data_IF_861118164558
#
_entry.id   IF_861118164558
#
_cell.length_a   1.000
_cell.length_b   1.000
_cell.length_c   1.000
_cell.angle_alpha   90.00
_cell.angle_beta   90.00
_cell.angle_gamma   90.00
#
_symmetry.space_group_name_H-M   'P 1'
#
loop_
_entity.id
_entity.type
_entity.pdbx_description
1 polymer ?
#
# COMPACT_ATOMS: atom_id res chain seq x y z
N UNK A 1 0.35 23.41 -25.21
CA UNK A 1 0.71 22.93 -23.81
C UNK A 1 2.20 23.25 -23.73
N UNK A 2 2.27 23.43 -22.24
CA UNK A 2 3.92 23.90 -21.74
C UNK A 2 4.22 22.61 -20.48
N UNK A 3 4.92 22.31 -20.30
CA UNK A 3 5.65 21.75 -19.30
C UNK A 3 7.15 22.15 -18.46
N UNK A 4 7.42 22.04 -17.08
CA UNK A 4 8.63 22.82 -16.85
C UNK A 4 8.88 21.78 -15.93
N UNK A 5 9.63 20.98 -16.40
CA UNK A 5 10.58 19.90 -15.48
C UNK A 5 11.77 20.65 -14.71
N UNK A 6 11.38 20.43 -13.58
CA UNK A 6 12.40 20.85 -12.16
C UNK A 6 13.61 19.64 -11.89
N UNK A 7 14.66 19.65 -11.96
CA UNK A 7 15.63 19.31 -11.42
C UNK A 7 17.06 19.50 -10.95
N UNK A 8 17.44 19.26 -9.76
CA UNK A 8 18.48 20.67 -9.02
C UNK A 8 18.05 21.70 -8.38
N UNK A 9 18.35 21.93 -7.14
CA UNK A 9 18.14 22.50 -6.48
C UNK A 9 19.01 23.35 -5.46
N UNK A 10 19.04 24.16 -5.20
CA UNK A 10 19.99 24.97 -4.11
C UNK A 10 20.02 26.10 -3.25
N UNK A 11 20.49 26.48 -2.25
CA UNK A 11 19.98 27.34 -1.51
C UNK A 11 20.02 28.62 -1.99
N UNK A 12 19.38 30.04 -1.87
CA UNK A 12 19.11 31.24 -2.25
C UNK A 12 20.58 32.12 -2.19
N UNK A 13 21.12 31.37 -2.32
CA UNK A 13 22.95 32.39 -1.67
C UNK A 13 23.27 32.90 -3.23
N UNK A 14 24.17 33.81 -2.88
CA UNK A 14 25.13 34.15 -3.63
C UNK A 14 25.84 33.15 -4.90
N UNK A 15 25.76 33.10 -6.25
CA UNK A 15 26.63 32.21 -6.73
C UNK A 15 26.01 30.74 -6.87
N UNK A 16 25.15 30.65 -6.19
CA UNK A 16 24.27 29.17 -6.31
C UNK A 16 23.76 28.90 -6.88
N UNK A 17 23.33 29.57 -7.75
CA UNK A 17 22.46 29.50 -9.35
C UNK A 17 23.32 29.03 -10.77
N UNK A 18 24.78 29.61 -10.35
CA UNK A 18 25.29 29.83 -11.56
C UNK A 18 26.25 28.36 -11.33
N UNK A 19 26.47 27.93 -9.95
CA UNK A 19 27.26 26.74 -9.63
C UNK A 19 26.28 25.59 -9.66
N UNK A 20 24.77 25.61 -9.75
CA UNK A 20 23.96 24.82 -10.27
C UNK A 20 23.71 24.66 -11.53
N UNK A 21 23.93 25.56 -12.40
CA UNK A 21 23.74 25.43 -13.83
C UNK A 21 24.93 25.03 -14.59
N UNK A 22 26.11 24.94 -13.53
CA UNK A 22 27.25 23.93 -14.04
C UNK A 22 27.24 22.71 -13.69
N UNK A 23 26.67 22.17 -12.90
CA UNK A 23 26.67 20.72 -12.30
C UNK A 23 26.14 19.60 -13.52
N UNK A 24 26.87 19.11 -13.37
CA UNK A 24 26.79 17.63 -14.17
C UNK A 24 25.87 16.95 -14.08
N UNK A 25 25.62 16.63 -13.16
CA UNK A 25 24.84 15.48 -12.36
C UNK A 25 23.19 16.30 -12.44
N UNK A 26 23.42 17.57 -12.12
CA UNK A 26 22.15 18.35 -12.29
C UNK A 26 21.47 18.24 -13.49
N UNK A 27 22.63 18.84 -14.45
CA UNK A 27 22.30 18.71 -15.55
C UNK A 27 21.50 17.61 -16.28
N UNK A 28 22.51 16.47 -16.19
CA UNK A 28 22.32 15.00 -17.05
C UNK A 28 20.81 14.56 -16.35
N UNK A 29 20.33 14.88 -14.95
CA UNK A 29 18.91 14.36 -14.05
C UNK A 29 18.06 15.17 -14.89
N UNK A 30 18.22 16.66 -15.09
CA UNK A 30 17.54 17.49 -15.81
C UNK A 30 16.93 17.32 -17.35
N UNK A 31 18.22 16.96 -18.00
CA UNK A 31 17.68 16.85 -19.13
C UNK A 31 16.89 15.37 -19.63
N UNK A 32 17.64 13.93 -18.68
CA UNK A 32 16.72 12.73 -18.42
C UNK A 32 14.88 13.07 -18.49
N UNK A 33 15.12 13.95 -17.46
CA UNK A 33 13.58 14.39 -17.24
C UNK A 33 12.76 15.28 -18.21
N UNK A 34 13.55 16.07 -19.21
CA UNK A 34 13.23 16.81 -20.58
C UNK A 34 12.77 15.69 -21.67
N UNK A 35 13.49 14.88 -21.86
CA UNK A 35 13.87 13.61 -22.86
C UNK A 35 11.92 12.52 -22.59
N UNK A 36 12.16 12.68 -21.40
CA UNK A 36 11.03 11.99 -21.04
C UNK A 36 9.52 12.90 -20.95
N UNK A 37 9.49 13.76 -20.99
CA UNK A 37 8.24 15.14 -21.43
C UNK A 37 8.27 15.28 -22.70
N UNK A 38 9.25 15.26 -23.28
CA UNK A 38 9.06 15.30 -24.73
C UNK A 38 7.99 14.07 -25.19
N UNK A 39 8.78 12.97 -25.03
CA UNK A 39 8.46 11.23 -25.33
C UNK A 39 6.90 11.67 -24.75
N UNK A 40 6.61 12.06 -23.60
CA UNK A 40 5.35 12.29 -23.31
C UNK A 40 4.13 13.24 -23.87
N UNK A 41 4.47 14.26 -24.02
CA UNK A 41 3.82 15.09 -25.08
C UNK A 41 3.54 14.69 -26.42
N UNK A 42 4.59 13.99 -27.03
CA UNK A 42 4.55 13.69 -27.99
C UNK A 42 3.36 12.40 -28.51
N UNK A 43 2.96 12.04 -27.78
CA UNK A 43 1.90 10.99 -27.48
C UNK A 43 0.32 11.56 -27.81
N UNK A 44 0.30 12.87 -27.89
CA UNK A 44 -0.78 13.64 -28.06
C UNK A 44 -0.74 15.39 -28.84
N UNK A 45 0.41 15.75 -29.12
CA UNK A 45 0.59 16.78 -29.55
C UNK A 45 0.96 16.76 -30.95
N UNK A 46 0.71 17.32 -31.91
CA UNK A 46 1.02 17.50 -33.53
C UNK A 46 2.49 16.84 -33.96
N UNK A 47 2.80 16.09 -34.72
CA UNK A 47 4.02 15.35 -34.58
C UNK A 47 5.15 16.48 -35.15
N UNK A 48 6.04 16.99 -34.80
CA UNK A 48 7.32 17.53 -34.97
C UNK A 48 6.81 18.90 -34.35
N UNK A 49 5.52 19.51 -33.56
CA UNK A 49 5.74 20.55 -33.04
C UNK A 49 6.29 20.66 -31.60
N UNK A 50 6.71 19.65 -30.70
CA UNK A 50 7.46 19.40 -29.56
C UNK A 50 8.58 19.93 -29.82
N UNK A 51 8.83 21.21 -28.82
CA UNK A 51 10.17 21.84 -28.74
C UNK A 51 10.70 21.99 -27.34
N UNK A 52 12.15 21.99 -27.28
CA UNK A 52 12.35 22.51 -25.63
C UNK A 52 12.76 24.12 -25.93
N UNK A 53 12.00 25.00 -24.89
CA UNK A 53 12.08 26.37 -25.24
C UNK A 53 13.11 26.62 -24.57
N UNK A 54 13.31 26.39 -23.08
CA UNK A 54 14.26 26.25 -22.31
C UNK A 54 15.15 25.11 -21.88
N UNK A 55 16.43 24.96 -21.94
CA UNK A 55 16.94 24.12 -21.18
C UNK A 55 18.29 24.12 -19.84
N UNK A 56 17.74 23.53 -18.95
CA UNK A 56 18.71 23.56 -17.80
C UNK A 56 19.02 25.32 -17.35
N UNK A 57 17.85 26.36 -17.18
CA UNK A 57 17.90 27.68 -17.30
C UNK A 57 17.79 27.54 -15.18
N UNK A 58 18.45 27.94 -14.57
CA UNK A 58 18.72 28.61 -12.98
C UNK A 58 17.77 29.47 -13.11
N UNK A 59 16.45 29.11 -12.09
CA UNK A 59 14.81 30.44 -11.87
C UNK A 59 15.36 30.09 -10.41
N UNK A 60 14.89 31.54 -9.87
CA UNK A 60 14.23 32.17 -8.76
C UNK A 60 13.18 32.57 -8.39
N UNK A 61 12.99 31.46 -6.79
CA UNK A 61 11.90 31.01 -6.30
C UNK A 61 12.32 31.17 -5.15
N UNK A 62 11.32 31.19 -4.25
CA UNK A 62 11.31 31.33 -2.58
C UNK A 62 11.82 30.74 -1.72
N UNK A 63 13.45 31.09 -1.46
CA UNK A 63 14.18 30.50 -0.66
C UNK A 63 15.20 29.87 -1.48
N UNK A 64 15.11 29.49 -2.38
CA UNK A 64 15.94 28.35 -3.35
C UNK A 64 16.17 28.85 -4.94
N UNK A 65 17.41 28.05 -5.14
CA UNK A 65 17.24 28.35 -6.99
C UNK A 65 16.91 26.82 -7.38
N UNK A 66 15.81 26.61 -8.62
CA UNK A 66 15.67 26.21 -9.42
C UNK A 66 16.09 25.62 -10.81
N UNK A 67 16.55 24.39 -11.08
CA UNK A 67 17.11 24.09 -12.60
C UNK A 67 15.71 23.75 -13.14
N UNK A 68 15.52 24.92 -14.25
CA UNK A 68 14.22 24.71 -14.80
C UNK A 68 14.22 24.25 -16.34
N UNK A 69 13.67 23.20 -16.94
CA UNK A 69 13.43 23.62 -19.19
C UNK A 69 12.40 23.53 -19.21
N UNK A 70 11.85 24.04 -19.95
CA UNK A 70 10.44 24.07 -20.77
C UNK A 70 10.70 23.38 -22.05
N UNK A 71 9.61 22.54 -22.18
CA UNK A 71 9.34 21.91 -22.52
C UNK A 71 7.05 21.96 -23.59
N UNK A 72 7.49 22.60 -24.97
CA UNK A 72 6.47 22.81 -25.30
C UNK A 72 6.30 22.19 -26.65
N UNK A 73 4.49 21.72 -27.10
CA UNK A 73 3.78 21.52 -27.65
C UNK A 73 2.24 22.28 -28.54
N UNK A 74 1.92 21.66 -29.53
CA UNK A 74 0.92 22.48 -29.95
C UNK A 74 -0.40 20.96 -29.70
N UNK A 75 -1.48 20.76 -29.34
CA UNK A 75 -2.06 20.29 -29.20
C UNK A 75 -3.24 19.98 -30.56
N UNK A 76 -3.31 18.99 -31.13
CA UNK A 76 -4.54 19.27 -32.22
C UNK A 76 -5.68 19.51 -31.95
N UNK A 77 -6.57 19.88 -32.63
CA UNK A 77 -8.20 20.53 -32.65
C UNK A 77 -8.82 19.30 -31.82
N UNK A 78 -9.60 19.60 -31.06
CA UNK A 78 -10.70 18.77 -30.00
C UNK A 78 -9.95 17.50 -29.34
N UNK A 79 -8.35 18.17 -28.80
CA UNK A 79 -7.52 17.25 -27.98
C UNK A 79 -8.45 17.77 -26.98
N UNK A 80 -9.01 17.13 -25.78
CA UNK A 80 -9.27 17.58 -24.49
C UNK A 80 -8.41 17.10 -23.70
N UNK A 81 -8.38 17.71 -22.23
CA UNK A 81 -7.73 17.77 -21.04
C UNK A 81 -7.64 16.55 -20.47
N UNK A 82 -8.54 14.95 -20.88
CA UNK A 82 -8.27 13.93 -20.36
C UNK A 82 -7.55 13.38 -20.73
N UNK A 83 -7.26 13.41 -22.17
CA UNK A 83 -6.47 13.29 -23.08
C UNK A 83 -4.83 13.39 -23.03
N UNK A 84 -4.94 14.71 -22.54
CA UNK A 84 -3.54 15.63 -21.98
C UNK A 84 -3.22 14.63 -20.99
N UNK A 85 -3.98 14.63 -19.93
CA UNK A 85 -3.66 14.14 -18.36
C UNK A 85 -3.11 12.96 -18.38
N UNK A 86 -4.22 11.80 -19.27
CA UNK A 86 -3.45 10.34 -19.31
C UNK A 86 -2.54 10.23 -20.00
N UNK A 87 -1.82 11.35 -20.77
CA UNK A 87 -0.34 10.87 -21.47
C UNK A 87 0.86 11.27 -21.07
N UNK A 88 0.65 12.18 -19.91
CA UNK A 88 1.88 12.70 -19.31
C UNK A 88 1.49 12.21 -17.79
N UNK A 89 0.41 11.71 -17.39
CA UNK A 89 0.45 11.52 -15.83
C UNK A 89 1.22 10.08 -15.83
N UNK A 90 1.34 9.66 -14.72
CA UNK A 90 1.93 10.48 -13.69
C UNK A 90 3.46 11.79 -14.14
N UNK A 91 3.49 12.80 -13.13
CA UNK A 91 4.76 13.75 -13.22
C UNK A 91 5.65 13.00 -13.25
N UNK A 92 6.99 13.44 -14.71
CA UNK A 92 8.09 12.83 -14.98
C UNK A 92 9.42 13.26 -13.90
N UNK A 93 8.83 13.97 -12.87
CA UNK A 93 10.18 14.43 -11.97
C UNK A 93 10.31 13.35 -10.67
N UNK A 94 9.01 13.02 -10.76
CA UNK A 94 8.65 12.13 -9.11
C UNK A 94 8.57 10.59 -10.02
N UNK A 95 8.76 9.95 -11.16
CA UNK A 95 8.83 8.47 -11.63
C UNK A 95 10.34 8.36 -11.66
N UNK A 96 10.61 8.11 -12.61
CA UNK A 96 12.10 7.76 -13.25
C UNK A 96 12.09 7.85 -14.78
N UNK A 97 12.82 7.66 -15.52
CA UNK A 97 12.96 7.37 -16.87
C UNK A 97 13.49 5.78 -17.05
N UNK A 98 13.38 4.72 -17.59
CA UNK A 98 12.11 4.80 -18.48
C UNK A 98 10.65 4.57 -17.54
N UNK A 99 9.88 5.65 -17.71
CA UNK A 99 8.55 6.06 -16.74
C UNK A 99 8.02 4.28 -16.28
N UNK A 100 7.29 3.40 -17.21
CA UNK A 100 6.83 2.56 -16.94
C UNK A 100 7.54 1.54 -15.77
N UNK A 101 8.89 1.32 -15.99
CA UNK A 101 9.72 0.35 -15.48
C UNK A 101 9.96 1.18 -14.00
N UNK A 102 10.30 2.54 -13.84
CA UNK A 102 10.27 3.02 -12.60
C UNK A 102 9.48 2.98 -11.80
N UNK A 103 7.96 2.73 -12.60
CA UNK A 103 6.27 2.42 -11.79
C UNK A 103 6.90 1.25 -11.33
N UNK A 104 6.86 0.42 -12.09
CA UNK A 104 7.04 -1.04 -11.60
C UNK A 104 7.99 -1.36 -10.20
N UNK A 105 9.16 -0.61 -9.89
CA UNK A 105 10.27 -0.44 -9.06
C UNK A 105 9.27 0.26 -8.44
N UNK A 106 8.98 1.53 -8.40
CA UNK A 106 7.93 2.17 -7.53
C UNK A 106 7.13 0.84 -6.42
N UNK A 107 6.37 0.39 -7.34
CA UNK A 107 4.70 0.09 -6.79
C UNK A 107 6.11 -1.24 -5.92
N UNK A 108 6.64 -2.00 -6.81
CA UNK A 108 7.60 -3.11 -5.77
C UNK A 108 8.25 -2.82 -4.19
N UNK A 109 8.60 -1.74 -4.32
CA UNK A 109 9.44 -1.67 -3.46
C UNK A 109 8.58 -0.44 -2.67
N UNK A 110 7.49 0.21 -2.80
CA UNK A 110 6.94 1.48 -1.69
C UNK A 110 5.49 0.31 -1.03
N UNK A 111 5.29 0.63 0.57
CA UNK A 111 4.47 -0.30 0.95
C UNK A 111 3.05 0.09 1.06
N UNK A 112 3.07 1.17 0.45
CA UNK A 112 1.66 1.54 0.05
C UNK A 112 1.25 2.62 -1.04
N UNK A 113 -0.10 2.68 -1.65
CA UNK A 113 -0.22 3.80 -2.31
C UNK A 113 0.49 4.79 -2.18
N UNK A 114 0.44 5.85 -3.00
CA UNK A 114 1.61 7.26 -2.77
C UNK A 114 -0.18 8.16 -2.75
N UNK A 115 -0.95 8.06 -2.85
CA UNK A 115 -2.29 8.59 -2.77
C UNK A 115 -2.16 9.97 -3.53
N UNK A 116 -2.24 11.01 -2.89
CA UNK A 116 -1.95 12.63 -3.66
C UNK A 116 -0.78 12.56 -3.76
N UNK A 117 0.24 12.35 -3.14
CA UNK A 117 1.98 12.20 -3.01
C UNK A 117 2.47 12.06 -4.46
N UNK A 118 2.90 12.83 -5.09
CA UNK A 118 3.39 12.45 -6.56
C UNK A 118 2.54 12.76 -7.47
N UNK A 119 1.05 12.92 -7.42
CA UNK A 119 0.21 12.77 -8.22
C UNK A 119 -0.11 14.26 -8.80
N UNK A 120 -1.15 15.41 -8.92
CA UNK A 120 -1.37 16.48 -9.60
C UNK A 120 -2.44 16.98 -9.00
N UNK A 121 -2.41 18.33 -8.58
CA UNK A 121 -3.19 19.27 -8.04
C UNK A 121 -3.34 20.43 -8.86
N UNK A 122 -4.59 20.92 -9.15
CA UNK A 122 -4.63 22.35 -10.06
C UNK A 122 -6.37 22.36 -10.25
N UNK A 123 -6.66 22.89 -11.55
CA UNK A 123 -8.13 23.43 -12.07
C UNK A 123 -8.25 23.04 -13.39
N UNK A 124 -9.02 23.00 -13.67
CA UNK A 124 -9.35 22.56 -15.33
C UNK A 124 -10.59 23.64 -15.46
N UNK A 125 -10.79 24.42 -16.66
CA UNK A 125 -11.64 25.71 -16.86
C UNK A 125 -11.83 25.52 -17.91
N UNK A 126 -13.15 25.78 -18.39
CA UNK A 126 -13.43 26.40 -19.72
C UNK A 126 -12.50 27.41 -20.50
N UNK A 127 -12.15 28.66 -19.58
CA UNK A 127 -11.74 29.99 -19.57
C UNK A 127 -10.05 29.88 -19.60
N UNK A 128 -9.87 29.30 -18.53
CA UNK A 128 -8.38 29.24 -18.06
C UNK A 128 -7.80 28.15 -18.47
N UNK A 129 -8.80 27.34 -18.99
CA UNK A 129 -7.60 25.67 -19.54
C UNK A 129 -7.26 24.95 -18.35
N UNK A 130 -6.49 24.05 -18.43
CA UNK A 130 -5.84 23.21 -17.44
C UNK A 130 -4.54 23.29 -17.18
N UNK A 131 -4.65 23.81 -15.75
CA UNK A 131 -3.11 24.05 -15.13
C UNK A 131 -2.68 23.20 -13.87
N UNK A 132 -1.80 22.19 -13.71
CA UNK A 132 -1.61 21.24 -12.76
C UNK A 132 -0.04 21.26 -12.14
N UNK A 133 0.11 21.51 -10.99
CA UNK A 133 1.14 21.24 -10.09
C UNK A 133 0.88 20.03 -9.63
N UNK A 134 2.80 19.39 -9.35
CA UNK A 134 3.06 18.32 -8.94
C UNK A 134 2.98 18.45 -7.14
N UNK A 135 2.13 17.11 -6.98
CA UNK A 135 1.59 16.88 -5.50
C UNK A 135 2.67 16.72 -5.04
N UNK A 136 3.95 17.28 -4.86
CA UNK A 136 5.20 17.33 -3.56
C UNK A 136 5.01 18.51 -2.70
N UNK A 137 5.92 18.25 -1.42
CA UNK A 137 5.69 19.30 0.00
C UNK A 137 4.46 19.64 0.37
N UNK A 138 3.50 18.53 0.28
CA UNK A 138 2.34 18.91 0.42
C UNK A 138 1.68 17.72 1.53
N UNK A 139 1.26 18.25 2.42
CA UNK A 139 0.55 17.44 3.75
C UNK A 139 -0.96 16.71 3.53
N UNK A 140 -1.13 15.54 3.57
CA UNK A 140 -2.22 14.91 3.38
C UNK A 140 -3.39 14.43 4.67
N UNK A 141 -4.44 15.39 4.82
CA UNK A 141 -4.81 15.28 6.50
C UNK A 141 -6.29 13.86 6.16
N UNK A 142 -5.89 13.18 7.05
CA UNK A 142 -6.93 11.89 7.08
C UNK A 142 -7.71 11.68 8.36
N UNK A 143 -8.80 11.45 8.94
CA UNK A 143 -8.75 10.30 10.26
C UNK A 143 -7.63 10.89 11.13
N UNK A 144 -7.59 12.36 11.71
CA UNK A 144 -6.77 12.89 12.47
C UNK A 144 -5.06 12.36 12.37
N UNK A 145 -5.33 12.13 11.24
CA UNK A 145 -3.42 11.35 10.85
C UNK A 145 -2.77 12.94 9.77
N UNK A 146 -1.92 13.18 10.17
CA UNK A 146 -1.16 14.28 8.96
C UNK A 146 0.22 13.23 8.54
N UNK A 147 0.05 12.62 7.36
CA UNK A 147 0.57 12.42 6.07
C UNK A 147 1.38 13.17 5.15
N UNK A 148 3.59 12.77 5.20
CA UNK A 148 4.17 13.63 4.49
C UNK A 148 5.12 12.79 3.60
N UNK A 149 4.42 12.75 2.30
CA UNK A 149 5.35 12.18 1.11
C UNK A 149 6.51 12.86 0.90
N UNK A 150 7.61 12.44 0.97
CA UNK A 150 8.87 12.69 0.70
C UNK A 150 9.94 11.96 -0.19
N UNK A 151 10.82 12.20 -1.00
CA UNK A 151 11.73 10.85 -1.72
C UNK A 151 12.97 11.80 -2.41
N UNK A 152 13.47 11.09 -3.37
CA UNK A 152 14.54 11.38 -4.38
C UNK A 152 14.65 10.84 -5.45
N UNK A 153 15.67 11.06 -6.30
CA UNK A 153 15.95 10.27 -7.64
C UNK A 153 16.91 9.57 -7.20
N UNK A 154 16.80 8.44 -7.23
CA UNK A 154 18.05 7.44 -7.66
C UNK A 154 18.66 7.06 -8.99
N UNK A 155 20.07 7.65 -9.01
CA UNK A 155 20.90 7.40 -9.95
C UNK A 155 22.07 6.02 -9.70
N UNK A 156 22.33 5.49 -11.00
CA UNK A 156 23.70 4.10 -10.26
C UNK A 156 24.74 4.94 -9.68
N UNK A 157 25.20 6.36 -9.33
CA UNK A 157 25.88 6.72 -8.46
C UNK A 157 25.62 7.39 -7.01
N UNK A 158 24.72 7.30 -7.20
CA UNK A 158 23.71 7.44 -5.63
C UNK A 158 24.17 6.45 -4.72
N UNK A 159 24.20 7.48 -3.37
CA UNK A 159 24.53 7.01 -2.17
C UNK A 159 23.08 6.99 -1.21
N UNK A 160 23.43 5.35 -0.60
CA UNK A 160 22.16 5.22 0.11
C UNK A 160 21.49 6.28 1.33
N UNK A 161 22.96 6.28 2.14
CA UNK A 161 22.72 7.20 2.93
C UNK A 161 22.89 8.65 2.97
N UNK A 162 22.82 9.54 1.87
CA UNK A 162 23.26 10.99 1.06
C UNK A 162 21.56 10.48 0.94
N UNK A 163 21.18 9.85 -0.30
CA UNK A 163 20.06 10.45 -0.84
C UNK A 163 18.38 10.34 0.80
N UNK A 164 18.78 9.52 1.68
CA UNK A 164 17.80 9.13 2.71
C UNK A 164 17.73 10.49 3.43
N UNK A 165 19.31 11.37 3.78
CA UNK A 165 19.51 12.35 3.88
C UNK A 165 19.13 13.58 3.55
N UNK A 166 19.01 13.58 1.97
CA UNK A 166 18.38 14.38 1.08
C UNK A 166 16.71 14.50 1.43
N UNK A 167 16.13 13.44 1.16
CA UNK A 167 15.03 13.31 1.87
C UNK A 167 14.35 13.75 2.28
N UNK A 168 14.77 13.43 4.77
CA UNK A 168 14.88 14.12 5.57
C UNK A 168 15.38 15.66 5.52
N UNK A 169 16.15 16.27 4.37
CA UNK A 169 16.53 17.76 4.44
C UNK A 169 15.10 17.99 3.72
N UNK A 170 14.53 18.10 2.26
CA UNK A 170 13.33 18.50 1.70
C UNK A 170 12.08 18.59 3.09
N UNK A 171 12.35 17.39 3.66
CA UNK A 171 10.77 17.74 4.52
C UNK A 171 10.85 18.60 5.88
N UNK A 172 12.34 18.69 6.33
CA UNK A 172 12.75 19.90 7.37
C UNK A 172 11.72 21.09 7.52
N UNK A 173 11.98 21.60 6.49
CA UNK A 173 10.75 22.62 6.57
C UNK A 173 9.22 22.98 6.55
N UNK A 174 9.01 21.92 6.45
CA UNK A 174 7.21 21.11 6.37
C UNK A 174 7.32 20.58 7.81
N UNK A 175 8.26 19.64 8.44
CA UNK A 175 8.27 19.54 9.87
C UNK A 175 8.36 20.52 10.65
N UNK A 176 9.17 21.48 10.68
CA UNK A 176 8.73 22.86 11.42
C UNK A 176 7.92 23.38 11.74
N UNK A 177 7.61 23.97 10.20
CA UNK A 177 6.16 24.80 9.93
C UNK A 177 4.96 23.97 10.83
N UNK A 178 4.93 22.54 11.37
CA UNK A 178 3.71 21.70 12.16
C UNK A 178 4.16 21.75 13.78
N UNK A 179 5.34 22.00 14.09
CA UNK A 179 5.96 21.83 15.19
C UNK A 179 6.37 20.50 15.40
N UNK A 180 6.15 19.57 13.96
CA UNK A 180 6.67 18.57 14.58
C UNK A 180 7.62 17.57 15.12
N UNK A 181 8.25 17.12 16.77
CA UNK A 181 9.22 16.46 17.29
C UNK A 181 9.48 15.80 16.30
N UNK A 182 10.61 14.80 16.28
CA UNK A 182 11.27 13.57 15.86
C UNK A 182 11.32 12.55 17.05
N UNK A 183 10.41 11.95 17.10
CA UNK A 183 10.15 10.48 18.00
C UNK A 183 11.75 10.16 18.37
N UNK A 184 12.18 10.20 19.53
CA UNK A 184 13.88 10.11 19.80
C UNK A 184 14.30 8.45 19.06
N UNK A 185 16.14 8.93 18.59
CA UNK A 185 17.07 8.14 18.42
C UNK A 185 16.71 6.57 18.86
N UNK A 186 16.00 6.24 19.66
CA UNK A 186 15.99 4.45 20.35
C UNK A 186 15.42 3.75 19.50
N UNK A 187 14.99 4.28 18.33
CA UNK A 187 14.56 3.14 17.08
C UNK A 187 14.83 3.83 16.02
N UNK A 188 15.96 4.11 16.20
CA UNK A 188 17.11 4.10 14.90
C UNK A 188 16.78 3.95 13.64
N UNK A 189 16.66 4.73 12.77
CA UNK A 189 16.42 4.85 11.28
C UNK A 189 17.50 3.55 11.04
N UNK A 190 16.73 2.17 10.66
CA UNK A 190 17.37 1.09 10.32
C UNK A 190 17.23 1.52 8.34
N UNK A 191 18.13 1.86 7.64
CA UNK A 191 18.40 1.64 6.27
C UNK A 191 18.23 0.06 6.19
N UNK A 192 16.99 -0.12 6.25
CA UNK A 192 17.08 -2.12 6.19
C UNK A 192 17.56 -2.39 4.58
N UNK A 193 18.53 -2.67 4.31
CA UNK A 193 18.82 -3.34 3.11
C UNK A 193 18.01 -4.54 2.98
N UNK A 194 17.05 -4.51 1.80
CA UNK A 194 16.09 -5.59 1.72
C UNK A 194 16.77 -7.24 1.63
N UNK A 195 16.88 -8.08 2.18
CA UNK A 195 17.32 -9.24 2.22
C UNK A 195 17.36 -9.59 0.33
N UNK A 196 18.23 -10.49 0.14
CA UNK A 196 18.37 -10.99 -1.11
C UNK A 196 17.26 -11.59 -1.77
N UNK A 197 16.83 -10.89 -3.08
CA UNK A 197 15.79 -11.58 -3.48
C UNK A 197 15.69 -13.29 -4.07
N UNK A 198 14.53 -13.30 -3.18
CA UNK A 198 14.43 -14.89 -3.27
C UNK A 198 13.46 -15.21 -5.07
N UNK A 199 14.38 -15.23 -6.16
CA UNK A 199 13.66 -15.64 -7.76
C UNK A 199 14.34 -14.33 -8.10
N UNK A 200 14.13 -15.28 -9.63
CA UNK A 200 14.64 -14.35 -10.75
C UNK A 200 13.95 -13.12 -11.80
N UNK A 201 12.61 -12.99 -10.59
CA UNK A 201 11.70 -11.91 -11.24
C UNK A 201 11.05 -11.04 -9.80
N UNK A 202 10.56 -9.52 -9.90
CA UNK A 202 9.51 -9.63 -8.96
C UNK A 202 8.63 -10.06 -8.80
N UNK A 203 8.29 -10.80 -7.86
CA UNK A 203 6.82 -11.01 -7.28
C UNK A 203 6.14 -10.53 -7.73
N UNK A 204 5.14 -9.88 -8.52
CA UNK A 204 3.96 -8.30 -8.71
C UNK A 204 3.11 -8.60 -7.50
N UNK A 205 3.11 -7.11 -7.17
CA UNK A 205 1.76 -6.85 -5.99
C UNK A 205 0.61 -7.44 -6.90
N UNK A 206 -0.53 -7.42 -5.91
CA UNK A 206 -1.76 -7.70 -6.61
C UNK A 206 -2.47 -6.22 -7.14
N UNK A 207 -3.17 -7.34 -8.83
CA UNK A 207 -3.52 -6.13 -9.50
C UNK A 207 -4.87 -5.71 -9.06
N UNK A 208 -4.56 -4.27 -8.78
CA UNK A 208 -5.87 -3.96 -8.22
C UNK A 208 -7.05 -4.31 -9.22
N UNK A 209 -6.63 -3.84 -10.43
CA UNK A 209 -7.84 -4.10 -11.99
C UNK A 209 -8.46 -5.66 -11.54
N UNK A 210 -7.93 -6.66 -10.94
CA UNK A 210 -8.46 -7.97 -10.32
C UNK A 210 -9.29 -7.84 -9.21
N UNK A 211 -9.89 -6.99 -8.97
CA UNK A 211 -10.62 -6.77 -7.65
C UNK A 211 -10.27 -7.14 -6.47
N UNK A 212 -11.12 -6.98 -5.61
CA UNK A 212 -11.37 -8.08 -3.82
C UNK A 212 -12.23 -8.77 -3.61
N UNK A 213 -11.59 -9.61 -2.53
CA UNK A 213 -12.83 -10.53 -2.21
C UNK A 213 -13.39 -10.26 -0.71
N UNK A 214 -14.33 -10.83 0.00
CA UNK A 214 -14.40 -11.05 1.43
C UNK A 214 -14.68 -12.86 1.31
N UNK A 215 -14.23 -12.85 2.94
CA UNK A 215 -14.66 -14.68 3.29
C UNK A 215 -15.26 -14.85 4.47
N UNK A 216 -16.37 -15.27 4.68
CA UNK A 216 -17.01 -15.54 5.37
C UNK A 216 -17.25 -16.62 5.72
N UNK A 217 -17.20 -17.12 7.46
CA UNK A 217 -17.53 -18.76 8.11
C UNK A 217 -19.46 -18.75 7.85
N UNK A 218 -20.07 -19.81 6.58
CA UNK A 218 -21.58 -19.61 7.03
C UNK A 218 -21.41 -21.24 8.13
N UNK A 219 -22.33 -20.95 9.18
CA UNK A 219 -22.50 -21.59 10.27
C UNK A 219 -23.87 -22.02 10.82
N UNK A 220 -24.60 -22.89 10.51
CA UNK A 220 -26.17 -22.91 10.78
C UNK A 220 -26.71 -21.73 10.48
N UNK A 221 -26.78 -22.04 8.68
CA UNK A 221 -27.30 -21.10 7.71
C UNK A 221 -27.21 -19.43 8.19
N UNK A 222 -25.84 -18.97 8.82
CA UNK A 222 -25.89 -18.08 9.33
C UNK A 222 -24.61 -17.16 8.59
N UNK A 223 -23.94 -16.63 7.95
CA UNK A 223 -22.74 -15.86 7.29
C UNK A 223 -22.50 -15.06 8.96
N UNK A 224 -21.05 -15.74 9.79
CA UNK A 224 -20.92 -15.19 10.90
C UNK A 224 -19.93 -13.97 10.73
N UNK A 225 -20.43 -12.54 11.79
CA UNK A 225 -20.16 -11.37 11.36
C UNK A 225 -20.31 -11.03 9.77
N UNK A 226 -21.16 -11.37 9.58
CA UNK A 226 -21.48 -10.78 7.85
C UNK A 226 -21.47 -9.84 7.39
N UNK A 227 -22.35 -8.44 8.36
CA UNK A 227 -22.19 -6.67 8.54
C UNK A 227 -20.85 -5.98 8.36
N UNK A 228 -20.11 -7.06 9.34
CA UNK A 228 -18.82 -6.34 9.36
C UNK A 228 -17.67 -7.06 7.97
N UNK A 229 -17.79 -8.18 7.71
CA UNK A 229 -17.45 -8.60 6.43
C UNK A 229 -17.67 -7.41 5.35
N UNK A 230 -19.32 -7.05 4.99
CA UNK A 230 -19.55 -6.71 4.19
C UNK A 230 -18.98 -5.07 4.22
N UNK A 231 -19.29 -4.45 5.33
CA UNK A 231 -18.72 -3.32 5.79
C UNK A 231 -17.30 -3.06 5.51
N UNK A 232 -16.26 -4.02 5.08
CA UNK A 232 -14.65 -3.88 4.98
C UNK A 232 -14.94 -4.28 3.63
N UNK A 233 -15.40 -4.61 2.91
CA UNK A 233 -15.63 -5.23 1.40
C UNK A 233 -16.56 -3.65 0.95
N UNK A 234 -17.80 -3.30 1.09
CA UNK A 234 -17.79 -1.84 0.75
C UNK A 234 -16.62 -0.96 1.00
N UNK A 235 -15.90 -0.43 1.91
CA UNK A 235 -15.02 0.44 1.61
C UNK A 235 -14.17 0.14 0.76
N UNK A 236 -13.31 -1.42 0.46
CA UNK A 236 -12.45 -1.25 -0.42
C UNK A 236 -13.27 -1.25 -1.59
N UNK A 237 -14.41 -1.57 -2.18
CA UNK A 237 -15.03 -1.37 -3.12
C UNK A 237 -14.88 -0.10 -3.95
N UNK A 238 -15.19 0.36 -3.03
CA UNK A 238 -15.29 2.26 -3.13
C UNK A 238 -14.19 2.79 -3.21
N UNK A 239 -13.09 2.20 -2.52
CA UNK A 239 -11.87 2.86 -2.55
C UNK A 239 -11.53 2.88 -3.87
N UNK A 240 -11.41 1.18 -4.22
CA UNK A 240 -10.86 0.49 -5.65
C UNK A 240 -11.08 0.92 -6.90
N UNK A 241 -12.29 0.70 -6.95
CA UNK A 241 -13.34 1.06 -7.71
C UNK A 241 -14.24 1.90 -8.12
N UNK A 242 -14.30 3.13 -7.22
CA UNK A 242 -15.14 4.20 -7.59
C UNK A 242 -16.05 4.28 -7.28
N UNK A 243 -17.24 3.12 -6.88
CA UNK A 243 -18.44 2.68 -7.39
C UNK A 243 -18.66 1.95 -6.01
N UNK A 244 -20.14 2.29 -5.72
CA UNK A 244 -20.65 1.05 -4.18
C UNK A 244 -20.71 -0.38 -4.40
N UNK A 245 -20.58 -1.15 -3.69
CA UNK A 245 -21.09 -2.02 -3.58
C UNK A 245 -22.49 -2.47 -3.94
N UNK A 246 -22.26 -3.90 -4.67
CA UNK A 246 -23.89 -3.67 -5.01
C UNK A 246 -24.57 -4.27 -4.37
N UNK A 247 -26.07 -3.96 -4.36
CA UNK A 247 -27.20 -3.74 -3.10
C UNK A 247 -27.60 -4.67 -2.75
N UNK A 248 -27.45 -6.04 -3.65
CA UNK A 248 -27.58 -7.62 -2.77
C UNK A 248 -26.59 -8.15 -3.02
N UNK A 249 -25.60 -7.46 -2.46
CA UNK A 249 -24.17 -8.31 -1.74
C UNK A 249 -25.00 -8.74 -0.15
N UNK A 250 -25.81 -8.55 0.28
CA UNK A 250 -26.12 -9.04 1.38
C UNK A 250 -26.83 -10.10 1.66
N UNK A 251 -27.78 -10.05 0.49
CA UNK A 251 -29.08 -11.15 0.09
C UNK A 251 -27.91 -12.00 -0.35
N UNK A 252 -27.08 -11.85 -1.07
CA UNK A 252 -26.26 -12.81 -2.04
C UNK A 252 -25.59 -13.56 -1.03
N UNK A 253 -25.22 -13.20 0.29
CA UNK A 253 -24.30 -13.66 1.22
C UNK A 253 -25.19 -14.60 2.20
N UNK A 254 -26.12 -14.50 2.35
CA UNK A 254 -27.27 -14.38 3.77
C UNK A 254 -27.70 -16.45 2.97
N UNK A 255 -28.55 -15.76 1.37
CA UNK A 255 -28.54 -16.49 0.86
C UNK A 255 -27.70 -17.73 0.71
N UNK A 256 -26.78 -17.65 0.58
CA UNK A 256 -25.14 -18.67 0.22
C UNK A 256 -25.09 -18.98 1.40
N UNK A 257 -24.46 -18.65 3.09
CA UNK A 257 -25.51 -19.05 4.01
C UNK A 257 -26.12 -19.96 4.68
N UNK A 258 -27.83 -19.48 4.35
CA UNK A 258 -28.78 -20.26 4.15
C UNK A 258 -28.38 -22.20 3.80
N UNK A 259 -28.08 -21.96 2.86
CA UNK A 259 -27.57 -23.19 1.41
C UNK A 259 -27.06 -23.71 1.91
N UNK A 260 -26.10 -23.78 3.10
CA UNK A 260 -25.19 -24.27 4.33
C UNK A 260 -25.60 -24.26 5.64
N UNK A 261 -25.96 -25.99 5.94
CA UNK A 261 -26.43 -26.68 6.81
C UNK A 261 -25.08 -27.30 7.89
N UNK A 262 -24.18 -27.81 7.12
CA UNK A 262 -22.93 -27.68 7.65
C UNK A 262 -21.53 -26.46 7.79
N UNK A 263 -21.05 -26.26 8.38
CA UNK A 263 -19.85 -25.03 8.23
C UNK A 263 -19.16 -25.13 6.50
N UNK A 264 -19.28 -23.79 6.30
CA UNK A 264 -18.89 -23.80 4.73
C UNK A 264 -17.81 -22.55 5.04
N UNK A 265 -16.88 -22.33 4.00
CA UNK A 265 -16.20 -21.20 3.40
C UNK A 265 -17.74 -20.62 2.39
N UNK A 266 -18.19 -19.08 2.95
CA UNK A 266 -18.68 -18.57 1.44
C UNK A 266 -17.82 -17.43 1.12
N UNK A 267 -17.85 -17.04 -0.18
CA UNK A 267 -16.54 -16.09 -0.15
C UNK A 267 -17.51 -15.11 -1.76
N UNK A 268 -17.53 -13.62 -1.37
CA UNK A 268 -17.80 -13.00 -2.54
C UNK A 268 -16.69 -12.19 -2.88
N UNK A 269 -16.52 -12.64 -4.72
CA UNK A 269 -15.77 -11.41 -5.09
C UNK A 269 -16.05 -10.86 -5.65
N UNK A 270 -15.65 -9.06 -6.04
CA UNK A 270 -15.87 -8.27 -6.15
C UNK A 270 -15.07 -7.78 -7.28
N UNK A 271 -15.59 -7.72 -8.59
CA UNK A 271 -14.77 -7.44 -10.21
C UNK A 271 -14.55 -5.96 -10.80
N UNK A 272 -13.96 -5.14 -11.12
CA UNK A 272 -14.36 -4.24 -11.61
C UNK A 272 -15.15 -4.18 -13.51
N UNK A 273 -15.66 -3.89 -14.01
CA UNK A 273 -16.02 -3.89 -15.34
C UNK A 273 -15.92 -2.69 -16.48
N UNK A 274 -15.92 -2.61 -17.48
CA UNK A 274 -15.60 -2.05 -18.63
C UNK A 274 -16.58 -0.81 -18.28
N UNK A 275 -18.20 -1.23 -17.81
CA UNK A 275 -18.79 0.03 -17.81
C UNK A 275 -19.08 0.53 -16.77
N UNK A 276 -18.13 0.21 -15.87
CA UNK A 276 -18.22 0.80 -14.07
C UNK A 276 -18.77 0.30 -13.33
N UNK A 277 -19.04 -0.55 -13.42
CA UNK A 277 -20.40 -1.34 -12.38
C UNK A 277 -19.30 -2.17 -11.77
N UNK A 278 -19.72 -3.09 -10.42
CA UNK A 278 -18.94 -3.99 -9.63
C UNK A 278 -19.73 -5.17 -9.81
N UNK A 279 -19.25 -6.43 -10.00
CA UNK A 279 -19.84 -7.52 -10.33
C UNK A 279 -19.77 -8.48 -9.51
N UNK A 280 -20.63 -9.05 -8.79
CA UNK A 280 -20.25 -10.32 -7.52
C UNK A 280 -20.23 -11.75 -7.82
N UNK A 281 -19.31 -12.56 -7.49
CA UNK A 281 -19.28 -13.99 -7.74
C UNK A 281 -19.53 -14.67 -6.54
N UNK A 282 -20.19 -15.59 -6.34
CA UNK A 282 -20.20 -15.86 -5.17
C UNK A 282 -19.70 -17.41 -5.06
N UNK A 283 -18.92 -17.68 -4.25
CA UNK A 283 -18.48 -18.98 -4.28
C UNK A 283 -18.66 -19.89 -2.83
N UNK A 284 -18.97 -20.94 -2.85
CA UNK A 284 -19.05 -21.95 -1.44
C UNK A 284 -18.41 -23.26 -1.67
N UNK A 285 -17.73 -23.29 -0.47
CA UNK A 285 -16.91 -24.66 -0.70
C UNK A 285 -16.96 -25.50 0.84
N UNK A 286 -16.66 -26.69 1.13
CA UNK A 286 -16.99 -27.00 2.52
C UNK A 286 -15.60 -26.36 3.37
N UNK A 287 -15.86 -25.93 4.57
CA UNK A 287 -14.86 -25.67 5.86
C UNK A 287 -13.84 -26.51 5.32
N UNK A 288 -12.24 -26.05 5.08
CA UNK A 288 -11.21 -26.94 4.75
C UNK A 288 -10.92 -27.21 6.20
N UNK A 289 -10.17 -28.84 6.84
CA UNK A 289 -9.74 -29.12 7.33
C UNK A 289 -8.73 -28.70 8.44
N UNK A 290 -8.64 -28.23 9.77
CA UNK A 290 -7.70 -27.36 10.22
C UNK A 290 -6.47 -28.44 10.20
N UNK A 291 -5.43 -27.27 10.46
CA UNK A 291 -4.39 -27.76 10.70
C UNK A 291 -3.42 -26.84 10.89
N UNK A 292 -2.25 -27.53 12.29
CA UNK A 292 -1.41 -26.69 12.70
C UNK A 292 -0.58 -25.15 11.67
N UNK A 293 -0.98 -24.10 11.57
CA UNK A 293 -0.31 -22.92 11.12
C UNK A 293 1.31 -23.25 11.33
N UNK A 294 2.06 -23.15 10.90
CA UNK A 294 3.45 -22.95 10.50
C UNK A 294 4.21 -22.10 9.77
N UNK A 295 4.70 -21.09 10.60
CA UNK A 295 4.97 -19.49 9.90
C UNK A 295 6.52 -19.53 9.25
N UNK A 296 6.75 -19.01 7.95
CA UNK A 296 7.96 -18.34 7.09
C UNK A 296 7.87 -17.24 7.34
N UNK A 297 8.94 -16.68 7.68
CA UNK A 297 9.50 -14.85 7.35
C UNK A 297 9.54 -14.60 5.71
N UNK A 298 8.84 -13.87 5.15
CA UNK A 298 8.53 -13.44 3.58
C UNK A 298 8.94 -12.13 3.71
N UNK A 299 10.15 -11.65 3.43
CA UNK A 299 10.07 -10.21 3.26
C UNK A 299 9.16 -9.70 1.69
N UNK A 300 8.03 -9.06 2.55
CA UNK A 300 7.23 -8.06 1.49
C UNK A 300 7.22 -6.60 1.75
N UNK A 301 7.78 -5.86 0.99
CA UNK A 301 7.89 -4.38 1.56
C UNK A 301 6.69 -4.14 1.72
N UNK A 302 6.37 -3.41 2.71
CA UNK A 302 5.04 -2.65 3.27
C UNK A 302 3.92 -3.41 3.14
N UNK A 303 3.98 -4.66 2.53
CA UNK A 303 2.99 -6.03 2.99
C UNK A 303 1.73 -5.73 2.18
N UNK A 304 0.47 -6.63 2.26
CA UNK A 304 -0.74 -6.39 0.71
C UNK A 304 -0.96 -5.51 0.80
N UNK A 305 -0.87 -4.55 2.22
CA UNK A 305 -2.42 -3.26 2.59
C UNK A 305 -3.35 -3.47 2.94
N UNK A 306 -4.25 -2.54 2.79
CA UNK A 306 -5.43 -3.07 3.46
C UNK A 306 -6.47 -3.57 2.81
N UNK A 307 -6.39 -3.97 1.71
CA UNK A 307 -7.38 -4.51 0.96
C UNK A 307 -7.31 -6.39 0.96
N UNK A 308 -8.30 -6.95 0.60
CA UNK A 308 -7.93 -8.72 0.59
C UNK A 308 -8.02 -8.68 -1.13
N UNK A 309 -7.30 -8.88 -1.93
CA UNK A 309 -7.29 -8.90 -3.51
C UNK A 309 -7.82 -10.10 -3.52
N UNK A 310 -7.96 -9.99 -4.96
CA UNK A 310 -8.50 -11.55 -5.83
C UNK A 310 -7.34 -11.81 -6.71
N UNK A 311 -5.98 -11.25 -6.48
CA UNK A 311 -4.98 -11.66 -7.13
C UNK A 311 -4.28 -12.48 -6.15
N UNK A 312 -4.37 -13.32 -6.21
CA UNK A 312 -3.53 -14.13 -5.42
C UNK A 312 -1.92 -14.59 -5.60
N UNK A 313 -1.67 -14.89 -6.96
CA UNK A 313 -0.85 -14.83 -7.45
C UNK A 313 0.81 -15.38 -7.04
N UNK A 314 0.90 -14.17 -6.44
CA UNK A 314 2.53 -13.86 -5.22
C UNK A 314 1.93 -14.85 -4.54
N UNK A 315 0.95 -15.00 -3.47
CA UNK A 315 0.69 -16.11 -2.11
C UNK A 315 0.56 -17.14 -2.73
N UNK A 316 0.34 -17.25 -3.62
CA UNK A 316 -0.12 -18.83 -4.22
C UNK A 316 1.76 -19.27 -4.38
N UNK A 317 2.37 -18.34 -5.23
CA UNK A 317 3.90 -18.97 -5.33
C UNK A 317 4.67 -18.87 -4.13
N UNK A 318 4.15 -18.11 -3.49
CA UNK A 318 4.61 -18.09 -1.96
C UNK A 318 4.48 -19.46 -1.12
N UNK A 319 3.44 -19.86 -1.42
CA UNK A 319 2.61 -21.28 -0.76
C UNK A 319 3.33 -22.63 -1.06
N UNK A 320 3.42 -22.67 -2.83
CA UNK A 320 3.78 -23.56 -3.15
C UNK A 320 5.00 -23.53 -3.06
N UNK A 321 6.54 -23.13 -3.06
CA UNK A 321 7.49 -22.84 -2.45
C UNK A 321 7.91 -23.26 -1.11
N UNK A 322 6.95 -23.10 -0.13
CA UNK A 322 7.24 -23.42 1.47
C UNK A 322 5.77 -24.26 1.77
N UNK A 323 5.71 -25.54 1.00
CA UNK A 323 4.18 -26.45 1.04
C UNK A 323 4.25 -26.96 3.19
N UNK A 324 3.12 -26.63 3.30
CA UNK A 324 2.33 -26.70 4.84
C UNK A 324 3.10 -25.69 5.62
N UNK A 325 3.62 -24.51 4.88
CA UNK A 325 4.31 -23.33 5.74
C UNK A 325 3.42 -22.32 5.30
N UNK A 326 2.89 -20.88 6.36
CA UNK A 326 1.68 -19.76 5.94
C UNK A 326 3.01 -18.77 5.96
N UNK A 327 3.50 -18.29 4.76
CA UNK A 327 3.72 -17.05 4.38
C UNK A 327 3.83 -15.86 6.08
N UNK A 328 4.85 -15.62 7.00
CA UNK A 328 4.51 -14.52 7.52
C UNK A 328 5.16 -13.08 6.81
N UNK A 329 4.43 -12.16 6.58
CA UNK A 329 4.73 -11.21 5.66
C UNK A 329 5.62 -10.35 6.87
N UNK A 330 6.60 -10.02 6.20
CA UNK A 330 7.62 -9.08 7.42
C UNK A 330 8.08 -7.58 6.21
N UNK A 331 8.37 -6.53 6.75
CA UNK A 331 8.52 -5.26 5.90
C UNK A 331 10.26 -5.13 5.46
N UNK A 332 10.93 -4.39 5.15
CA UNK A 332 12.16 -4.50 5.26
C UNK A 332 12.82 -3.55 6.45
N UNK A 333 12.34 -2.82 7.28
CA UNK A 333 13.34 -2.76 8.60
C UNK A 333 12.90 -3.86 9.38
N UNK A 334 12.29 -5.21 9.43
CA UNK A 334 12.07 -6.03 9.90
C UNK A 334 11.13 -6.44 10.66
N UNK A 335 9.99 -5.20 10.95
CA UNK A 335 8.88 -5.45 11.10
C UNK A 335 7.84 -6.64 10.64
N UNK A 336 7.15 -7.21 11.47
CA UNK A 336 5.98 -8.36 11.39
C UNK A 336 4.53 -7.43 10.81
N UNK A 337 4.15 -8.08 9.60
CA UNK A 337 3.19 -7.64 9.39
C UNK A 337 1.82 -8.24 9.15
N UNK A 338 1.48 -9.18 8.38
CA UNK A 338 0.65 -9.95 8.66
C UNK A 338 0.90 -11.86 8.20
N UNK A 339 0.13 -12.67 8.13
CA UNK A 339 0.22 -13.95 7.57
C UNK A 339 -0.79 -13.67 6.35
N UNK A 340 -0.33 -14.62 5.63
CA UNK A 340 -0.64 -15.25 4.27
C UNK A 340 -2.68 -15.48 4.30
N UNK A 341 -2.80 -15.62 5.13
CA UNK A 341 -4.64 -15.67 5.62
C UNK A 341 -4.66 -15.34 6.74
N UNK A 342 -3.99 -14.01 7.66
CA UNK A 342 -4.58 -13.65 8.91
C UNK A 342 -3.67 -13.05 9.60
N UNK A 343 -4.69 -12.23 10.25
CA UNK A 343 -3.47 -11.37 11.23
C UNK A 343 -2.82 -11.71 12.36
N UNK A 344 -1.92 -11.62 12.86
CA UNK A 344 -0.47 -11.48 13.66
C UNK A 344 -0.61 -11.19 15.03
N UNK A 345 -1.22 -11.64 16.10
CA UNK A 345 -0.64 -11.55 17.20
C UNK A 345 0.22 -12.58 18.21
N UNK A 346 1.01 -11.48 18.77
CA UNK A 346 2.17 -12.15 19.92
C UNK A 346 1.62 -12.14 21.49
N UNK A 347 1.77 -13.04 21.89
CA UNK A 347 1.75 -12.65 23.57
C UNK A 347 3.27 -12.15 24.44
N UNK A 348 3.10 -11.18 25.34
CA UNK A 348 4.06 -11.04 26.14
C UNK A 348 3.08 -10.92 27.41
N UNK A 349 3.72 -11.47 28.41
CA UNK A 349 2.55 -11.79 30.10
C UNK A 349 1.24 -11.90 29.42
N UNK A 350 0.14 -10.94 29.94
CA UNK A 350 -0.75 -11.21 30.10
C UNK A 350 -1.27 -9.89 28.52
N UNK A 351 -0.43 -9.83 27.91
CA UNK A 351 -1.29 -8.69 26.86
C UNK A 351 -1.00 -9.63 25.30
N UNK A 352 -1.80 -9.53 24.69
CA UNK A 352 -1.93 -9.38 23.20
C UNK A 352 -1.15 -8.15 22.74
N UNK A 353 -0.24 -8.77 21.46
CA UNK A 353 0.08 -7.51 20.83
C UNK A 353 -0.02 -7.65 19.70
N UNK A 354 -0.57 -6.73 18.62
CA UNK A 354 -0.99 -6.75 17.16
C UNK A 354 0.18 -5.57 16.46
N UNK A 355 0.37 -5.85 15.34
CA UNK A 355 0.86 -4.80 14.48
C UNK A 355 -0.76 -3.64 14.69
N UNK A 356 0.28 -2.19 14.38
CA UNK A 356 -1.18 -1.59 13.95
C UNK A 356 -1.34 -1.31 12.79
N UNK A 357 -2.49 -0.65 12.27
CA UNK A 357 -3.36 -0.69 11.23
C UNK A 357 -2.83 0.87 10.71
N UNK A 358 -1.18 0.36 10.12
CA UNK A 358 -1.04 1.74 9.42
C UNK A 358 -0.92 1.85 8.37
N UNK A 359 -1.84 1.08 7.09
CA UNK A 359 -2.21 0.91 5.82
C UNK A 359 -1.97 -0.03 5.06
N UNK A 360 -0.58 -0.79 5.83
CA UNK A 360 0.02 -1.93 5.42
C UNK A 360 -0.14 -3.69 5.74
N UNK A 361 -1.12 -3.78 6.26
CA UNK A 361 -2.16 -4.86 6.90
C UNK A 361 -3.80 -4.79 6.87
N UNK A 362 -3.83 -6.06 6.28
CA UNK A 362 -5.56 -5.86 6.64
C UNK A 362 -6.54 -5.59 7.48
N UNK A 363 -6.91 -4.78 7.59
CA UNK A 363 -8.17 -4.50 8.75
C UNK A 363 -8.80 -6.16 8.72
N UNK A 364 -8.60 -6.98 9.71
CA UNK A 364 -9.12 -8.14 9.41
C UNK A 364 -10.22 -8.09 11.06
N UNK A 365 -11.73 -8.65 10.31
CA UNK A 365 -12.99 -8.68 11.00
C UNK A 365 -12.62 -9.27 12.40
N UNK A 366 -11.78 -10.49 12.32
CA UNK A 366 -11.83 -11.54 13.78
C UNK A 366 -10.45 -10.51 14.49
N UNK A 367 -9.56 -10.05 13.64
CA UNK A 367 -8.44 -9.05 14.68
C UNK A 367 -9.97 -7.90 15.08
N UNK A 368 -10.25 -7.69 14.50
CA UNK A 368 -11.46 -6.33 15.17
C UNK A 368 -12.18 -6.84 16.57
N UNK A 369 -12.89 -8.13 15.96
CA UNK A 369 -13.66 -8.68 17.07
C UNK A 369 -12.79 -9.08 18.06
N UNK A 370 -11.81 -9.59 17.84
CA UNK A 370 -11.14 -10.16 18.78
C UNK A 370 -10.00 -9.02 19.99
N UNK A 371 -10.04 -7.66 18.99
CA UNK A 371 -9.88 -6.44 20.05
C UNK A 371 -10.68 -6.39 20.65
N UNK A 372 -12.03 -6.39 20.40
CA UNK A 372 -13.46 -5.80 21.39
C UNK A 372 -13.50 -6.46 22.42
N UNK A 373 -13.10 -8.11 22.27
CA UNK A 373 -13.02 -8.79 22.84
C UNK A 373 -12.15 -8.47 24.42
N UNK A 374 -11.18 -8.80 23.43
CA UNK A 374 -10.16 -8.76 25.08
C UNK A 374 -9.90 -7.30 25.46
N UNK A 375 -10.73 -6.04 24.92
CA UNK A 375 -10.55 -4.82 25.20
C UNK A 375 -8.82 -4.11 25.72
N UNK A 376 -8.89 -4.20 26.95
CA UNK A 376 -7.28 -3.42 27.60
C UNK A 376 -6.29 -4.41 27.80
N UNK A 377 -6.69 -5.66 27.28
CA UNK A 377 -5.31 -6.69 27.02
C UNK A 377 -4.75 -6.43 25.59
N UNK A 378 -5.33 -6.00 24.71
CA UNK A 378 -4.70 -5.33 23.67
C UNK A 378 -4.21 -4.41 22.78
N UNK A 379 -2.61 -4.76 22.95
CA UNK A 379 -2.12 -3.35 22.42
C UNK A 379 -1.48 -3.37 21.17
N UNK A 380 -2.06 -2.33 20.12
CA UNK A 380 -1.87 -2.26 18.67
C UNK A 380 -0.30 -1.40 18.72
N UNK A 381 0.74 -2.10 18.94
CA UNK A 381 1.92 -1.75 18.84
C UNK A 381 2.87 -2.73 17.54
N UNK A 382 4.42 -1.78 16.87
CA UNK A 382 4.99 -2.68 15.86
C UNK A 382 5.61 -3.86 16.62
N UNK A 383 5.52 -4.93 16.13
CA UNK A 383 6.27 -6.23 16.06
C UNK A 383 7.53 -6.35 15.66
N UNK A 384 8.70 -6.51 15.88
CA UNK A 384 9.71 -6.46 15.12
C UNK A 384 9.84 -8.36 14.69
N UNK A 385 10.80 -8.61 14.08
CA UNK A 385 10.76 -9.94 14.42
C UNK A 385 11.66 -10.57 15.65
N UNK A 386 12.24 -10.12 15.98
CA UNK A 386 13.32 -9.92 17.30
C UNK A 386 12.17 -9.95 18.24
N UNK A 387 10.77 -9.40 18.43
CA UNK A 387 9.81 -9.45 19.40
C UNK A 387 9.25 -10.78 19.26
N UNK A 388 9.26 -11.00 17.91
CA UNK A 388 7.87 -11.83 17.84
C UNK A 388 8.36 -13.57 18.31
N UNK A 389 10.21 -13.50 17.89
CA UNK A 389 11.06 -14.46 18.24
C UNK A 389 11.02 -14.48 19.68
N UNK A 390 10.84 -13.47 20.93
CA UNK A 390 10.75 -14.07 21.92
C UNK A 390 9.36 -13.90 22.70
N UNK A 391 8.79 -13.72 21.85
CA UNK A 391 7.40 -13.76 22.37
C UNK A 391 6.89 -14.95 22.89
N UNK A 392 6.16 -15.02 24.26
CA UNK A 392 5.67 -16.63 24.79
C UNK A 392 4.80 -17.13 23.88
N UNK A 393 4.46 -16.79 23.00
CA UNK A 393 3.45 -17.36 21.69
C UNK A 393 2.76 -16.90 20.67
N UNK A 394 2.44 -17.56 19.69
CA UNK A 394 1.74 -16.58 18.21
C UNK A 394 0.61 -17.06 18.06
N UNK A 395 -0.60 -16.25 17.90
CA UNK A 395 -1.56 -16.79 17.28
C UNK A 395 -1.88 -15.72 16.35
N UNK A 396 -2.93 -16.71 15.45
CA UNK A 396 -3.15 -16.00 14.08
C UNK A 396 -4.82 -15.55 14.28
N UNK A 397 -5.61 -14.46 13.48
CA UNK A 397 -6.68 -14.44 13.61
C UNK A 397 -7.41 -14.78 11.98
N UNK A 398 -8.05 -15.57 11.66
CA UNK A 398 -9.02 -15.71 10.73
C UNK A 398 -10.39 -15.53 10.18
N UNK A 399 -10.55 -15.40 9.35
CA UNK A 399 -12.35 -15.52 9.50
C UNK A 399 -13.23 -16.43 9.80
N UNK A 400 -12.69 -17.98 8.95
CA UNK A 400 -13.08 -18.92 8.77
C UNK A 400 -12.68 -20.10 9.87
N UNK A 401 -11.41 -19.69 11.09
CA UNK A 401 -11.14 -20.58 12.16
C UNK A 401 -11.14 -19.54 13.60
N UNK A 402 -11.36 -18.32 13.38
CA UNK A 402 -11.39 -17.54 14.64
C UNK A 402 -9.93 -17.35 14.96
N UNK A 403 -9.35 -17.61 16.15
CA UNK A 403 -7.85 -17.51 16.70
C UNK A 403 -7.50 -18.73 16.65
N UNK A 404 -6.40 -19.19 15.63
CA UNK A 404 -5.57 -20.28 15.55
C UNK A 404 -3.86 -20.31 16.14
N UNK A 405 -3.48 -21.15 16.74
CA UNK A 405 -2.10 -21.59 17.47
C UNK A 405 -1.37 -21.47 16.34
N UNK A 406 -0.06 -20.92 16.46
CA UNK A 406 0.75 -20.52 15.60
C UNK A 406 2.32 -22.17 16.32
N UNK A 407 2.98 -23.24 15.79
CA UNK A 407 3.13 -24.49 16.08
C UNK A 407 4.82 -24.14 15.75
N UNK A 408 5.00 -23.87 15.13
CA UNK A 408 6.45 -22.97 14.76
C UNK A 408 6.43 -21.84 13.75
N UNK A 409 8.03 -21.25 14.03
CA UNK A 409 8.08 -19.58 13.30
C UNK A 409 9.82 -20.08 12.55
N UNK A 410 9.53 -19.58 11.53
CA UNK A 410 10.78 -20.14 10.66
C UNK A 410 11.71 -21.27 11.19
N UNK A 411 11.32 -22.37 11.37
CA UNK A 411 11.94 -23.67 11.51
C UNK A 411 11.95 -23.90 13.33
N UNK A 412 11.38 -22.85 13.90
CA UNK A 412 11.58 -23.29 14.85
C UNK A 412 10.52 -23.69 16.01
N UNK A 413 10.07 -24.47 16.65
CA UNK A 413 9.32 -24.94 17.50
C UNK A 413 8.79 -23.59 18.67
N UNK A 414 7.25 -23.30 18.47
CA UNK A 414 6.41 -22.86 19.41
C UNK A 414 5.81 -23.07 20.44
N UNK A 415 5.35 -22.51 21.57
CA UNK A 415 4.47 -23.08 22.87
C UNK A 415 3.60 -22.97 22.36
N UNK A 416 2.89 -23.71 22.28
CA UNK A 416 0.64 -24.15 22.02
C UNK A 416 0.01 -23.18 23.06
N UNK A 417 -0.52 -22.26 22.25
CA UNK A 417 -0.98 -21.47 23.33
C UNK A 417 -2.74 -22.13 23.40
N UNK A 418 -3.03 -23.28 23.34
CA UNK A 418 -4.46 -24.27 22.76
C UNK A 418 -5.41 -24.00 23.73
N UNK A 419 -5.13 -23.96 24.94
CA UNK A 419 -6.22 -23.38 25.91
C UNK A 419 -6.46 -21.87 25.55
N UNK A 420 -6.08 -21.11 25.66
CA UNK A 420 -6.53 -19.39 25.63
C UNK A 420 -7.08 -19.29 24.04
N UNK A 421 -6.23 -19.52 23.24
CA UNK A 421 -7.17 -20.33 21.43
C UNK A 421 -8.36 -20.50 21.40
N UNK A 422 -8.96 -21.59 22.40
CA UNK A 422 -10.05 -22.48 22.53
C UNK A 422 -11.04 -21.26 23.54
N UNK A 423 -10.55 -20.25 24.61
CA UNK A 423 -11.24 -19.69 24.93
C UNK A 423 -11.72 -18.31 24.56
N UNK A 424 -11.02 -17.87 23.79
CA UNK A 424 -11.06 -16.71 22.72
C UNK A 424 -12.15 -17.06 21.88
N UNK A 425 -11.67 -18.07 21.72
CA UNK A 425 -12.74 -18.60 20.11
C UNK A 425 -14.36 -19.05 20.61
N UNK A 426 -14.10 -19.39 22.12
CA UNK A 426 -15.61 -19.80 22.59
C UNK A 426 -16.14 -18.22 22.96
N UNK A 427 -15.51 -16.73 23.29
CA UNK A 427 -15.56 -15.81 23.15
C UNK A 427 -16.61 -15.41 22.04
N UNK A 428 -15.50 -15.08 20.67
CA UNK A 428 -15.80 -15.23 19.38
C UNK A 428 -17.36 -15.59 18.91
N UNK A 429 -17.18 -16.69 19.08
CA UNK A 429 -18.98 -17.79 19.42
C UNK A 429 -20.29 -16.99 20.04
N UNK A 430 -19.89 -16.63 20.85
CA UNK A 430 -20.97 -15.83 22.07
C UNK A 430 -21.73 -14.87 21.07
N UNK A 431 -20.81 -14.59 20.40
CA UNK A 431 -21.54 -13.04 19.55
C UNK A 431 -22.59 -13.73 18.16
N UNK A 432 -22.42 -14.76 17.98
CA UNK A 432 -23.28 -16.10 17.18
C UNK A 432 -25.07 -15.96 17.46
N UNK A 433 -25.79 -15.89 16.98
CA UNK A 433 -27.39 -16.40 17.16
C UNK A 433 -27.42 -17.66 17.88
N UNK A 434 -28.41 -17.65 18.97
CA UNK A 434 -28.37 -19.45 19.60
C UNK A 434 -28.64 -20.08 18.51
N UNK A 435 -29.68 -20.22 17.40
CA UNK A 435 -30.25 -20.95 16.85
C UNK A 435 -28.90 -21.45 15.91
N UNK A 436 -27.86 -20.97 15.72
CA UNK A 436 -26.85 -21.04 14.74
C UNK A 436 -25.09 -21.87 16.11
N UNK A 437 -25.39 -22.03 17.26
CA UNK A 437 -24.61 -22.82 17.91
C UNK A 437 -24.80 -23.86 18.29
N UNK A 438 -24.47 -25.07 17.08
CA UNK A 438 -24.43 -26.25 17.00
C UNK A 438 -22.89 -26.47 17.17
#
# INVERSE_FOLDING_TARGET
>A
VLTEPVKGTAPREAGAGEALSRSAKDRAENVMIVDLMRNDLGKVCTPGSVRVAALCEPREYTGVWHLVSEVAGTLPGGTGDAALVRATFPPGSVTGAPKPAALDVISELESTGRETYTGAIGFASPVAGLELSVAIRSFELCDGWIWLGIGGGVVADSDPAAEAAECLTKAAPLLEAISAERAGEDGAGRISIPPRRVGPRPVPRPDPAQGVFTTVLARGGFAVAGELHLARLRRSVLELLGVPLPPDAEDLLDEAAARSPEPARVRLSIRSTDAGHALIEVDRTPLPQPAPARLRSVTLPGGLGAHKWLDRRMLNSLAAATPGELALLVDLDGMVLEASTGNVFILEGDALVTPPLDGRILPGVTRARLIGLAGARVREEPVSLERLHRAEGVLLTGALRGVETVSARNGSECRELTRGAAELNRGLDRSIPASAAI
#
